data_IF_410449283475
#
_entry.id   IF_410449283475
#
_cell.length_a   1.000
_cell.length_b   1.000
_cell.length_c   1.000
_cell.angle_alpha   90.00
_cell.angle_beta   90.00
_cell.angle_gamma   90.00
#
_symmetry.space_group_name_H-M   'P 1'
#
loop_
_entity.id
_entity.type
_entity.pdbx_description
1 polymer ?
#
# COMPACT_ATOMS: atom_id res chain seq x y z
N UNK A 1 -6.73 12.32 5.14
CA UNK A 1 -5.69 11.75 4.51
C UNK A 1 -5.07 12.44 2.91
N UNK A 2 -3.50 12.17 3.40
CA UNK A 2 -2.83 12.55 2.30
C UNK A 2 -3.13 12.73 0.77
N UNK A 3 -3.28 14.03 0.14
CA UNK A 3 -3.46 14.00 -1.28
C UNK A 3 -2.51 13.58 -2.49
N UNK A 4 -1.43 13.12 -1.76
CA UNK A 4 -0.02 13.04 -2.74
C UNK A 4 0.64 11.62 -2.26
N UNK A 5 1.27 11.43 -3.32
CA UNK A 5 2.04 10.25 -3.02
C UNK A 5 3.21 10.94 -2.20
N UNK A 6 4.45 10.30 -1.60
CA UNK A 6 5.46 10.57 -0.99
C UNK A 6 5.47 12.00 -0.33
N UNK A 7 4.77 11.93 0.82
CA UNK A 7 3.83 13.75 1.25
C UNK A 7 5.38 14.19 1.63
N UNK A 8 6.63 13.91 2.05
CA UNK A 8 7.83 14.92 2.60
C UNK A 8 8.56 15.99 1.13
N UNK A 9 7.70 15.26 0.09
CA UNK A 9 7.99 15.77 -1.52
C UNK A 9 7.45 16.62 -1.91
N UNK A 10 7.30 17.78 -2.56
CA UNK A 10 6.89 19.01 -3.52
C UNK A 10 6.11 18.55 -4.76
N UNK A 11 4.60 18.89 -4.54
CA UNK A 11 3.57 18.63 -4.98
C UNK A 11 3.98 18.22 -6.96
N UNK A 12 4.80 19.62 -7.48
CA UNK A 12 5.50 19.10 -9.32
C UNK A 12 5.86 17.86 -9.19
N UNK A 13 7.03 17.59 -7.99
CA UNK A 13 7.75 16.41 -8.33
C UNK A 13 6.73 15.00 -8.04
N UNK A 14 5.60 15.18 -6.88
CA UNK A 14 5.15 14.32 -6.93
C UNK A 14 3.87 13.78 -8.17
N UNK A 15 4.08 14.75 -9.16
CA UNK A 15 2.92 14.81 -10.14
C UNK A 15 3.82 13.63 -11.26
N UNK A 16 4.72 13.80 -11.38
CA UNK A 16 5.70 12.87 -12.29
C UNK A 16 5.58 11.48 -11.74
N UNK A 17 5.36 11.36 -10.23
CA UNK A 17 5.77 9.89 -9.61
C UNK A 17 4.20 9.25 -9.98
N UNK A 18 3.12 9.91 -10.27
CA UNK A 18 1.30 9.79 -10.08
C UNK A 18 1.27 9.45 -11.89
N UNK A 19 1.83 10.28 -12.25
CA UNK A 19 2.01 9.94 -13.97
C UNK A 19 2.24 8.17 -13.91
N UNK A 20 3.59 8.46 -13.47
CA UNK A 20 4.56 6.89 -14.18
C UNK A 20 3.72 5.38 -13.01
N UNK A 21 3.21 5.70 -11.86
CA UNK A 21 2.25 4.80 -11.66
C UNK A 21 0.47 4.67 -12.24
N UNK A 22 0.34 5.63 -12.88
CA UNK A 22 -0.46 5.79 -13.66
C UNK A 22 -0.52 4.86 -15.20
N UNK A 23 0.86 5.07 -15.49
CA UNK A 23 1.79 4.52 -16.71
C UNK A 23 1.38 3.25 -16.83
N UNK A 24 2.00 2.75 -15.82
CA UNK A 24 2.32 1.38 -15.29
C UNK A 24 0.54 0.53 -14.86
N UNK A 25 -0.36 1.38 -15.03
CA UNK A 25 -2.00 0.64 -15.17
C UNK A 25 -1.97 0.24 -13.49
N UNK A 26 -1.93 1.18 -12.55
CA UNK A 26 -2.04 0.88 -11.16
C UNK A 26 -3.11 1.90 -10.72
N UNK A 27 -3.99 1.49 -10.20
CA UNK A 27 -5.24 2.38 -9.65
C UNK A 27 -4.95 3.01 -8.41
N UNK A 28 -4.27 3.98 -7.91
CA UNK A 28 -4.40 5.34 -6.83
C UNK A 28 -5.46 5.49 -6.36
N UNK A 29 -5.82 5.26 -5.29
CA UNK A 29 -6.66 5.74 -4.51
C UNK A 29 -6.67 6.74 -3.62
N UNK A 30 -6.41 7.86 -3.74
CA UNK A 30 -5.67 8.25 -2.33
C UNK A 30 -7.10 9.10 -1.79
N UNK A 31 -6.73 10.05 -0.71
CA UNK A 31 -7.60 10.64 0.23
C UNK A 31 -8.24 9.83 1.07
N UNK A 32 -8.39 8.20 0.77
CA UNK A 32 -9.49 7.49 1.00
C UNK A 32 -8.61 6.27 1.94
N UNK A 33 -8.79 6.13 2.90
CA UNK A 33 -7.87 5.37 3.80
C UNK A 33 -8.81 3.73 4.04
N UNK A 34 -8.24 2.73 4.42
CA UNK A 34 -8.76 1.61 4.61
C UNK A 34 -9.42 1.82 6.27
N UNK A 35 -11.10 1.49 5.90
CA UNK A 35 -11.67 1.07 6.99
C UNK A 35 -11.61 0.04 8.28
N UNK A 36 -11.76 -0.98 7.00
CA UNK A 36 -12.26 -2.36 7.76
C UNK A 36 -11.48 -3.63 6.41
N UNK A 37 -11.12 -4.64 6.99
CA UNK A 37 -10.70 -6.18 6.03
C UNK A 37 -11.72 -6.90 6.33
N UNK A 38 -12.33 -7.45 5.59
CA UNK A 38 -13.46 -9.05 5.29
C UNK A 38 -13.17 -10.00 5.17
N UNK A 39 -12.62 -10.97 5.67
CA UNK A 39 -12.28 -12.03 4.94
C UNK A 39 -13.33 -12.78 4.28
N UNK A 40 -13.44 -13.30 3.16
CA UNK A 40 -14.04 -13.85 2.15
C UNK A 40 -13.79 -15.29 1.66
N UNK A 41 -14.50 -16.31 1.52
CA UNK A 41 -14.07 -17.52 0.36
C UNK A 41 -12.93 -17.66 -0.47
N UNK A 42 -13.00 -16.49 -1.23
CA UNK A 42 -11.59 -15.99 -2.58
C UNK A 42 -11.16 -15.03 -2.06
N UNK A 43 -10.99 -14.63 -1.54
CA UNK A 43 -9.93 -12.95 -0.57
C UNK A 43 -10.31 -12.32 0.26
N UNK A 44 -9.80 -11.23 -0.16
CA UNK A 44 -9.92 -10.23 1.10
C UNK A 44 -11.36 -9.21 0.52
N UNK A 45 -11.94 -8.88 1.37
CA UNK A 45 -13.32 -7.67 1.01
C UNK A 45 -12.68 -6.28 2.05
N UNK A 46 -12.13 -5.40 1.26
CA UNK A 46 -12.09 -3.95 1.56
C UNK A 46 -12.43 -2.49 2.11
N UNK A 47 -13.17 -2.46 2.57
CA UNK A 47 -13.88 -1.09 3.09
C UNK A 47 -13.12 -0.10 3.39
N UNK A 48 -13.38 0.73 2.49
CA UNK A 48 -12.78 2.22 2.24
C UNK A 48 -13.61 3.15 3.80
N UNK A 49 -12.83 3.90 3.41
CA UNK A 49 -13.54 5.34 4.80
C UNK A 49 -14.44 5.74 3.81
N UNK A 50 -14.64 6.24 2.84
CA UNK A 50 -15.76 6.31 1.43
C UNK A 50 -16.51 5.52 1.17
N UNK A 51 -16.47 4.34 2.05
CA UNK A 51 -17.86 3.45 1.89
C UNK A 51 -17.55 2.69 0.79
N UNK A 52 -17.03 3.08 -0.62
CA UNK A 52 -16.71 2.28 -1.62
C UNK A 52 -15.91 0.72 -0.74
N UNK A 53 -16.00 -0.40 -1.79
CA UNK A 53 -15.28 -2.02 -1.13
C UNK A 53 -14.70 -2.39 -2.44
N UNK A 54 -13.29 -2.68 -1.97
CA UNK A 54 -12.71 -3.40 -3.12
C UNK A 54 -11.92 -4.58 -2.67
N UNK A 55 -12.21 -5.45 -3.67
CA UNK A 55 -12.06 -6.83 -3.90
C UNK A 55 -10.62 -6.96 -3.74
N UNK A 56 -9.43 -7.88 -2.79
CA UNK A 56 -8.01 -8.31 -3.61
C UNK A 56 -7.75 -9.42 -2.80
N UNK A 57 -7.18 -10.47 -3.70
CA UNK A 57 -6.35 -11.66 -2.81
C UNK A 57 -5.05 -11.41 -2.26
N UNK A 58 -4.64 -10.80 -2.71
CA UNK A 58 -3.16 -10.42 -2.03
C UNK A 58 -3.28 -8.89 -1.13
N UNK A 59 -2.92 -8.40 -0.15
CA UNK A 59 -3.20 -7.36 0.86
C UNK A 59 -1.05 -7.08 1.13
N UNK A 60 -0.77 -6.10 0.70
CA UNK A 60 0.37 -5.58 0.94
C UNK A 60 0.29 -4.13 1.98
N UNK A 61 0.62 -4.23 3.46
CA UNK A 61 0.34 -2.96 4.66
C UNK A 61 1.89 -2.50 4.24
N UNK A 62 1.75 -1.23 3.77
CA UNK A 62 3.25 -0.62 3.38
C UNK A 62 3.00 0.59 4.15
N UNK A 63 2.33 1.35 5.36
CA UNK A 63 2.12 2.30 5.79
C UNK A 63 3.19 2.86 7.26
N UNK A 64 4.17 2.02 7.01
CA UNK A 64 5.48 1.94 8.13
C UNK A 64 5.26 1.66 9.26
N UNK A 65 6.53 1.75 10.44
CA UNK A 65 6.65 0.85 11.27
C UNK A 65 6.50 2.12 12.38
N UNK A 66 5.56 1.80 13.28
CA UNK A 66 6.00 2.82 14.71
C UNK A 66 6.87 2.18 15.79
N UNK A 67 7.37 3.44 16.45
CA UNK A 67 8.28 2.84 17.66
C UNK A 67 7.40 2.54 18.74
N UNK A 68 6.67 2.23 19.00
CA UNK A 68 5.64 1.37 19.42
C UNK A 68 5.72 -0.26 19.62
N UNK A 69 6.06 -0.96 18.64
CA UNK A 69 6.20 -2.03 18.48
C UNK A 69 7.71 -3.15 19.05
N UNK A 70 7.56 -3.99 19.64
CA UNK A 70 8.31 -4.37 20.29
C UNK A 70 9.14 -5.57 19.60
N UNK A 71 10.38 -5.74 19.46
CA UNK A 71 11.15 -6.60 18.39
C UNK A 71 10.85 -7.71 18.49
N UNK A 72 10.14 -8.28 18.93
CA UNK A 72 10.24 -9.77 19.44
C UNK A 72 8.42 -10.25 18.10
N UNK A 73 7.61 -9.22 17.62
CA UNK A 73 6.53 -9.20 16.70
C UNK A 73 7.10 -8.79 15.20
N UNK A 74 8.40 -8.12 15.38
CA UNK A 74 9.15 -7.49 14.26
C UNK A 74 9.29 -8.81 13.31
N UNK A 75 10.25 -9.64 14.02
CA UNK A 75 10.31 -10.86 13.04
C UNK A 75 9.78 -11.66 11.78
N UNK A 76 8.44 -12.13 12.14
CA UNK A 76 7.60 -12.20 11.08
C UNK A 76 7.00 -11.44 10.16
N UNK A 77 6.88 -10.11 10.10
CA UNK A 77 6.41 -9.31 9.13
C UNK A 77 7.97 -8.88 8.25
N UNK A 78 8.59 -9.00 8.55
CA UNK A 78 9.83 -8.24 7.49
C UNK A 78 10.72 -9.41 7.01
N UNK A 79 10.18 -10.46 6.71
CA UNK A 79 10.44 -11.81 5.40
C UNK A 79 9.64 -11.02 4.43
N UNK A 80 8.18 -10.55 4.35
CA UNK A 80 7.54 -10.41 2.82
C UNK A 80 8.37 -8.96 1.91
N UNK A 81 8.81 -8.01 2.98
CA UNK A 81 9.01 -7.08 2.11
C UNK A 81 10.62 -6.97 1.43
N UNK A 82 11.05 -7.63 2.49
CA UNK A 82 12.84 -8.31 1.49
C UNK A 82 12.67 -9.02 0.15
N UNK A 83 11.79 -9.81 0.12
CA UNK A 83 11.61 -10.45 -1.20
C UNK A 83 11.25 -10.12 -2.04
N UNK A 84 9.66 -9.03 -1.63
CA UNK A 84 9.39 -8.72 -3.07
C UNK A 84 10.13 -7.26 -3.45
N UNK A 85 11.17 -6.41 -2.92
CA UNK A 85 11.32 -5.20 -3.46
C UNK A 85 12.65 -5.91 -4.72
N UNK A 86 13.29 -7.24 -4.27
CA UNK A 86 13.94 -8.17 -5.02
C UNK A 86 13.17 -8.56 -6.85
N UNK A 87 12.14 -9.15 -6.21
CA UNK A 87 11.43 -9.20 -7.11
C UNK A 87 10.86 -8.69 -8.34
N UNK A 88 10.45 -7.09 -7.78
CA UNK A 88 10.42 -6.17 -8.79
C UNK A 88 11.78 -5.58 -9.78
N UNK A 89 12.31 -5.52 -9.19
CA UNK A 89 13.68 -5.74 -9.78
C UNK A 89 14.55 -6.41 -10.67
N UNK A 90 13.85 -7.44 -10.87
CA UNK A 90 14.40 -8.70 -11.51
C UNK A 90 13.68 -9.13 -12.52
N UNK A 91 12.59 -8.16 -13.13
CA UNK A 91 11.34 -8.46 -14.16
C UNK A 91 11.72 -7.07 -15.01
N UNK A 92 12.87 -6.26 -14.94
CA UNK A 92 13.36 -5.33 -15.97
C UNK A 92 14.30 -6.17 -16.96
#
# INVERSE_FOLDING_TARGET
>A
MSNQVMAPLDYEMAAIIHEHIFNKGVNLILEDGVKSFAKKKNGALITLQSGEQVQAYLIILAIGVNKKMTPVQFRNHLLLLHTFFKLSLTKC
#
